data_IF_617985667726
#
_entry.id   IF_617985667726
#
_cell.length_a   1.000
_cell.length_b   1.000
_cell.length_c   1.000
_cell.angle_alpha   90.00
_cell.angle_beta   90.00
_cell.angle_gamma   90.00
#
_symmetry.space_group_name_H-M   'P 1'
#
loop_
_entity.id
_entity.type
_entity.pdbx_description
1 polymer ?
#
# COMPACT_ATOMS: atom_id res chain seq x y z
N UNK A 1 7.19 -38.28 47.62
CA UNK A 1 7.05 -38.62 46.28
C UNK A 1 7.52 -37.01 45.78
N UNK A 2 8.83 -36.79 45.53
CA UNK A 2 9.30 -35.42 45.35
C UNK A 2 10.14 -35.55 43.99
N UNK A 3 8.80 -34.33 42.93
CA UNK A 3 8.98 -33.76 42.12
C UNK A 3 10.31 -33.13 41.76
N UNK A 4 11.36 -33.64 41.24
CA UNK A 4 12.86 -32.98 40.70
C UNK A 4 12.13 -32.17 39.58
N UNK A 5 11.86 -31.21 39.38
CA UNK A 5 12.02 -29.71 38.27
C UNK A 5 13.24 -30.17 38.04
N UNK A 6 13.36 -30.63 36.41
CA UNK A 6 14.52 -30.49 35.55
C UNK A 6 13.92 -29.20 34.53
N UNK A 7 14.86 -28.32 35.19
CA UNK A 7 14.76 -27.16 34.36
C UNK A 7 14.79 -26.92 33.05
N UNK A 8 16.06 -28.06 32.35
CA UNK A 8 17.04 -27.49 31.31
C UNK A 8 15.88 -28.68 30.38
N UNK A 9 15.04 -29.51 30.55
CA UNK A 9 13.79 -29.83 30.06
C UNK A 9 12.83 -28.91 29.39
N UNK A 10 12.33 -28.21 30.32
CA UNK A 10 11.18 -26.96 30.47
C UNK A 10 11.99 -25.93 29.60
N UNK A 11 13.46 -25.45 29.63
CA UNK A 11 14.14 -24.42 28.57
C UNK A 11 13.86 -25.05 26.89
N UNK A 12 14.28 -26.36 27.10
CA UNK A 12 14.56 -26.55 25.57
C UNK A 12 13.31 -27.37 24.90
N UNK A 13 11.97 -27.59 25.77
CA UNK A 13 10.23 -27.61 24.83
C UNK A 13 10.24 -25.92 24.90
N UNK A 14 10.27 -25.56 25.43
CA UNK A 14 10.10 -23.67 24.78
C UNK A 14 11.10 -23.19 23.89
N UNK A 15 12.16 -23.34 23.71
CA UNK A 15 13.06 -23.31 22.62
C UNK A 15 12.36 -23.80 21.65
N UNK A 16 12.41 -24.94 21.32
CA UNK A 16 11.60 -26.02 20.31
C UNK A 16 10.51 -25.30 19.66
N UNK A 17 9.32 -25.19 20.84
CA UNK A 17 7.87 -24.27 20.39
C UNK A 17 8.18 -22.87 20.00
N UNK A 18 9.34 -22.37 20.34
CA UNK A 18 9.22 -21.04 19.66
C UNK A 18 9.59 -21.05 18.17
N UNK A 19 10.97 -21.53 17.70
CA UNK A 19 11.51 -22.58 16.83
C UNK A 19 10.22 -22.91 15.90
N UNK A 20 9.37 -23.34 16.40
CA UNK A 20 7.96 -24.17 15.57
C UNK A 20 7.16 -22.83 15.14
N UNK A 21 7.14 -21.77 15.95
CA UNK A 21 6.37 -20.70 15.80
C UNK A 21 6.78 -19.85 14.90
N UNK A 22 8.05 -20.00 15.18
CA UNK A 22 8.65 -18.86 14.13
C UNK A 22 8.63 -19.21 12.38
N UNK A 23 8.53 -20.64 12.38
CA UNK A 23 8.57 -21.46 10.97
C UNK A 23 7.05 -21.39 10.51
N UNK A 24 6.50 -20.38 11.01
CA UNK A 24 4.98 -20.16 10.27
C UNK A 24 4.59 -19.36 9.70
N UNK A 25 5.65 -18.52 9.90
CA UNK A 25 5.57 -17.06 9.18
C UNK A 25 5.80 -17.40 7.25
N UNK A 26 5.33 -17.21 6.70
CA UNK A 26 5.46 -17.50 5.27
C UNK A 26 6.49 -16.74 4.86
N UNK A 27 7.50 -17.35 4.05
CA UNK A 27 8.61 -16.82 3.31
C UNK A 27 8.54 -15.54 2.81
N UNK A 28 8.39 -14.45 2.83
CA UNK A 28 8.42 -13.28 2.54
C UNK A 28 8.53 -13.38 0.59
N UNK A 29 6.85 -12.99 0.59
CA UNK A 29 6.73 -12.92 -1.10
C UNK A 29 7.85 -11.60 -1.66
N UNK A 30 8.18 -12.58 -2.91
CA UNK A 30 9.20 -11.92 -3.77
C UNK A 30 8.55 -10.65 -4.41
N UNK A 31 8.99 -9.26 -4.21
CA UNK A 31 8.29 -8.20 -4.34
C UNK A 31 8.54 -8.04 -5.59
N UNK A 32 8.09 -8.47 -7.22
CA UNK A 32 8.37 -7.54 -8.41
C UNK A 32 8.15 -5.90 -7.63
N UNK A 33 8.57 -5.12 -8.81
CA UNK A 33 8.51 -3.88 -8.42
C UNK A 33 7.28 -3.14 -9.19
N UNK A 34 6.42 -4.02 -9.74
CA UNK A 34 5.30 -3.54 -10.59
C UNK A 34 4.88 -2.14 -10.79
N UNK A 35 3.98 -1.49 -10.96
CA UNK A 35 3.66 -0.50 -11.34
C UNK A 35 2.82 0.41 -9.98
N UNK A 36 3.32 1.89 -10.14
CA UNK A 36 2.49 2.39 -9.06
C UNK A 36 1.41 3.53 -9.92
N UNK A 37 0.08 4.18 -9.18
CA UNK A 37 -0.58 4.91 -9.64
C UNK A 37 -1.28 5.38 -9.31
N UNK A 38 -1.01 6.86 -9.06
CA UNK A 38 -1.33 7.55 -7.81
C UNK A 38 -2.99 7.94 -8.18
N UNK A 39 -3.65 7.05 -7.51
CA UNK A 39 -5.30 7.19 -8.19
C UNK A 39 -5.84 7.90 -6.96
N UNK A 40 -5.20 8.49 -6.14
CA UNK A 40 -6.15 8.24 -4.83
C UNK A 40 -6.16 9.90 -4.38
N UNK A 41 -5.88 10.62 -5.22
CA UNK A 41 -5.76 11.84 -5.39
C UNK A 41 -5.25 12.75 -6.62
N UNK A 42 -6.57 14.14 -7.04
CA UNK A 42 -6.14 14.50 -8.38
C UNK A 42 -4.92 15.49 -8.39
N UNK A 43 -5.02 15.80 -6.79
CA UNK A 43 -3.70 16.65 -6.89
C UNK A 43 -2.33 15.72 -6.62
N UNK A 44 -2.53 14.83 -6.11
CA UNK A 44 -1.26 14.22 -5.94
C UNK A 44 -0.72 13.39 -7.52
N UNK A 45 -2.16 13.03 -8.41
CA UNK A 45 -1.70 12.58 -9.95
C UNK A 45 -1.28 13.62 -10.55
N UNK A 46 -1.87 14.90 -10.81
CA UNK A 46 -1.38 15.76 -11.04
C UNK A 46 0.22 16.23 -10.79
N UNK A 47 0.44 15.71 -9.64
CA UNK A 47 2.00 15.99 -9.36
C UNK A 47 2.71 15.04 -9.51
N UNK A 48 2.61 13.95 -10.58
CA UNK A 48 3.26 12.84 -10.53
C UNK A 48 3.51 12.09 -9.30
N UNK A 49 2.37 11.72 -8.47
CA UNK A 49 2.62 11.18 -7.20
C UNK A 49 3.78 11.65 -5.94
N UNK A 50 3.99 12.89 -6.53
CA UNK A 50 4.89 14.15 -5.74
C UNK A 50 4.51 14.15 -3.61
N UNK A 51 3.02 13.42 -3.42
CA UNK A 51 2.32 13.83 -2.27
C UNK A 51 3.30 13.36 -1.28
N UNK A 52 4.54 13.18 -0.93
CA UNK A 52 5.08 12.46 0.16
C UNK A 52 5.83 14.20 0.16
N UNK A 53 5.86 15.19 -1.22
CA UNK A 53 7.07 15.57 -0.98
C UNK A 53 6.42 16.83 -0.41
N UNK A 54 4.91 17.32 -0.69
CA UNK A 54 4.24 18.07 -0.70
C UNK A 54 2.91 17.37 -0.35
N UNK A 55 2.39 17.63 0.72
CA UNK A 55 1.21 17.30 0.60
C UNK A 55 -0.12 17.96 -0.11
N UNK A 56 -1.06 17.42 -0.67
CA UNK A 56 -2.20 18.21 -1.01
C UNK A 56 -2.90 18.84 0.42
N UNK A 57 -3.66 19.76 0.09
CA UNK A 57 -4.81 20.51 0.44
C UNK A 57 -6.29 20.21 0.61
N UNK A 58 -6.37 18.49 0.06
CA UNK A 58 -7.20 17.65 -0.04
C UNK A 58 -6.62 16.66 1.42
N UNK A 59 -8.22 16.00 1.46
CA UNK A 59 -7.61 15.06 2.92
C UNK A 59 -6.73 13.56 2.49
N UNK A 60 -6.47 13.50 1.16
CA UNK A 60 -5.22 12.28 0.71
C UNK A 60 -4.30 12.67 1.60
N UNK A 61 -3.90 13.88 2.31
CA UNK A 61 -2.37 14.08 3.02
C UNK A 61 -2.13 12.47 3.88
N UNK A 62 -3.77 12.12 4.70
CA UNK A 62 -3.51 11.06 5.13
C UNK A 62 -2.87 9.76 4.35
N UNK A 63 -3.12 9.53 3.00
CA UNK A 63 -2.50 8.88 2.36
C UNK A 63 -0.91 8.80 2.46
N UNK A 64 -0.50 9.50 1.95
CA UNK A 64 0.49 10.12 0.87
C UNK A 64 1.53 10.91 1.87
N UNK A 65 0.95 11.86 3.12
CA UNK A 65 2.25 12.22 3.99
C UNK A 65 1.33 13.07 5.00
N UNK A 66 1.04 12.14 6.27
CA UNK A 66 0.21 12.19 7.37
C UNK A 66 0.59 13.96 8.14
N UNK A 67 2.36 14.05 8.07
CA UNK A 67 2.60 14.91 8.56
C UNK A 67 2.17 16.34 7.95
N UNK A 68 1.32 16.06 6.98
CA UNK A 68 0.66 17.12 5.97
C UNK A 68 -0.75 17.46 6.76
N UNK A 69 -1.30 16.55 7.62
CA UNK A 69 -2.60 17.06 8.70
C UNK A 69 -2.66 18.11 9.60
N UNK A 70 -1.38 18.65 9.93
CA UNK A 70 -1.35 19.18 10.94
C UNK A 70 -0.91 20.55 10.35
N UNK A 71 -1.80 20.52 9.11
CA UNK A 71 -1.48 21.95 8.42
C UNK A 71 -2.81 22.41 7.95
N UNK A 72 -3.48 21.70 7.96
CA UNK A 72 -5.01 21.54 8.07
C UNK A 72 -5.77 22.04 9.34
N UNK A 73 -6.59 23.33 9.01
CA UNK A 73 -7.26 23.99 9.97
C UNK A 73 -9.01 23.34 9.67
N UNK A 74 -9.69 23.01 10.86
CA UNK A 74 -10.64 22.45 10.75
C UNK A 74 -11.02 21.09 10.00
N UNK A 75 -12.43 20.75 9.77
CA UNK A 75 -12.94 19.72 8.80
C UNK A 75 -12.26 19.64 7.94
N UNK A 76 -11.78 18.69 6.85
CA UNK A 76 -11.57 19.14 5.86
C UNK A 76 -12.18 17.58 5.28
N UNK A 77 -13.29 17.65 4.05
CA UNK A 77 -13.69 16.52 3.65
C UNK A 77 -13.53 16.08 2.19
N UNK A 78 -12.91 15.96 1.38
CA UNK A 78 -12.46 15.70 -0.23
C UNK A 78 -13.12 14.37 -1.06
N UNK A 79 -13.77 13.95 -1.73
CA UNK A 79 -13.91 12.99 -2.28
C UNK A 79 -13.81 13.16 -4.37
N UNK A 80 -13.56 12.01 -4.82
CA UNK A 80 -13.38 12.52 -6.04
C UNK A 80 -13.62 10.79 -6.87
N UNK A 81 -13.37 10.72 -8.37
CA UNK A 81 -12.61 9.29 -8.95
C UNK A 81 -11.76 9.67 -10.32
N UNK A 82 -11.20 8.25 -9.86
CA UNK A 82 -10.07 8.72 -11.35
C UNK A 82 -10.16 7.96 -11.92
N UNK A 83 -10.01 7.96 -13.76
CA UNK A 83 -10.53 6.99 -14.49
C UNK A 83 -8.96 6.78 -15.55
N UNK A 84 -8.63 4.89 -15.11
CA UNK A 84 -7.39 4.95 -15.91
C UNK A 84 -7.95 3.78 -17.14
N UNK A 85 -6.93 4.87 -18.09
CA UNK A 85 -6.93 4.33 -19.79
C UNK A 85 -5.77 3.30 -19.45
N UNK A 86 -5.58 2.31 -20.43
CA UNK A 86 -4.30 1.57 -20.42
C UNK A 86 -3.95 1.44 -21.73
N UNK A 87 -3.30 1.65 -22.38
CA UNK A 87 -3.56 1.43 -24.02
C UNK A 87 -2.05 0.72 -24.07
N UNK A 88 -1.52 -0.10 -24.66
CA UNK A 88 -0.42 -0.43 -25.21
C UNK A 88 -0.22 -1.21 -26.49
N UNK A 89 0.79 -1.73 -27.17
CA UNK A 89 0.92 -2.93 -28.12
C UNK A 89 2.10 -3.82 -27.44
N UNK A 90 1.74 -4.74 -28.57
CA UNK A 90 3.27 -5.95 -28.52
C UNK A 90 3.11 -6.73 -29.78
N UNK A 91 4.07 -6.38 -30.38
CA UNK A 91 4.36 -7.70 -31.90
C UNK A 91 4.66 -9.01 -30.83
N UNK A 92 4.06 -10.33 -31.48
CA UNK A 92 4.55 -11.23 -31.05
C UNK A 92 5.36 -12.20 -31.94
N UNK A 93 6.93 -12.69 -31.07
CA UNK A 93 8.10 -12.95 -31.69
C UNK A 93 8.02 -13.93 -32.22
N UNK A 94 7.20 -15.06 -32.34
CA UNK A 94 6.37 -16.12 -32.63
C UNK A 94 5.81 -15.97 -33.65
N UNK A 95 4.66 -15.77 -33.77
CA UNK A 95 4.10 -15.03 -35.21
C UNK A 95 4.13 -14.38 -35.72
N UNK A 96 4.64 -13.20 -35.54
CA UNK A 96 5.38 -11.96 -36.08
C UNK A 96 3.64 -10.71 -36.36
N UNK A 97 2.83 -10.97 -36.10
CA UNK A 97 1.36 -10.65 -35.70
C UNK A 97 1.45 -9.03 -34.60
N UNK A 98 0.97 -7.94 -35.03
CA UNK A 98 0.69 -7.18 -33.91
C UNK A 98 -0.24 -7.46 -33.11
N UNK A 99 -0.73 -7.16 -31.57
CA UNK A 99 -1.88 -7.55 -30.48
C UNK A 99 -1.32 -6.37 -29.91
N UNK A 100 -2.67 -5.12 -29.68
CA UNK A 100 -3.09 -4.32 -29.06
C UNK A 100 -3.95 -4.57 -27.92
N UNK A 101 -3.42 -3.82 -26.89
CA UNK A 101 -4.36 -3.99 -25.60
C UNK A 101 -5.37 -3.40 -25.52
N UNK A 102 -6.71 -4.11 -26.12
CA UNK A 102 -7.54 -3.43 -25.82
C UNK A 102 -8.53 -3.32 -24.47
N UNK A 103 -8.77 -2.40 -23.68
CA UNK A 103 -8.89 -2.00 -22.31
C UNK A 103 -10.25 -1.42 -22.20
N UNK A 104 -11.25 -1.46 -21.12
CA UNK A 104 -12.06 -0.92 -20.97
C UNK A 104 -12.15 0.14 -19.70
N UNK A 105 -12.00 1.59 -20.01
CA UNK A 105 -11.51 2.64 -18.48
C UNK A 105 -11.80 1.85 -17.19
N UNK A 106 -11.54 2.20 -16.46
CA UNK A 106 -11.84 1.60 -14.59
C UNK A 106 -11.61 2.10 -14.25
N UNK A 107 -12.70 3.05 -13.40
CA UNK A 107 -13.10 3.78 -12.11
C UNK A 107 -12.21 3.44 -11.19
N UNK A 108 -11.79 4.91 -10.83
CA UNK A 108 -11.27 4.49 -9.03
C UNK A 108 -11.94 5.48 -8.15
N UNK A 109 -13.31 5.28 -7.65
CA UNK A 109 -13.25 6.19 -6.71
C UNK A 109 -12.52 6.45 -5.31
N UNK A 110 -12.56 7.77 -4.78
CA UNK A 110 -12.31 7.75 -3.69
C UNK A 110 -12.48 8.80 -2.63
N UNK A 111 -12.57 8.56 -1.49
CA UNK A 111 -13.40 10.01 -0.14
C UNK A 111 -12.38 10.10 1.18
N UNK A 112 -12.00 10.84 1.59
CA UNK A 112 -11.47 11.19 2.84
C UNK A 112 -11.99 12.58 3.18
N UNK A 113 -11.79 11.96 5.12
CA UNK A 113 -12.52 13.17 5.57
C UNK A 113 -11.47 13.41 6.97
N UNK A 114 -10.72 14.41 7.12
CA UNK A 114 -9.62 14.85 8.12
C UNK A 114 -9.91 15.99 8.98
N UNK A 115 -9.51 16.00 10.11
CA UNK A 115 -9.81 17.08 11.33
C UNK A 115 -8.44 17.39 11.44
N UNK A 116 -7.78 19.03 11.14
CA UNK A 116 -6.58 19.27 12.01
C UNK A 116 -6.74 20.51 12.56
N UNK A 117 -6.39 20.47 13.87
CA UNK A 117 -5.81 22.07 14.43
C UNK A 117 -4.90 22.38 14.30
N UNK A 118 -4.13 22.88 13.06
CA UNK A 118 -3.26 23.90 12.45
C UNK A 118 -3.43 25.10 13.41
N UNK A 119 -2.17 25.71 13.24
CA UNK A 119 -1.40 27.05 13.93
C UNK A 119 -2.11 28.03 13.22
#
# INVERSE_FOLDING_TARGET
MSFSCNANARFSFLLSLLLLAGSAFPSSDVRAQGFSISEQSACVMGRAGTGTAQACGDGSAMFFNPAGLTRSDGLVVSGGATLIVAEGDFTDARTGKPADLENDPIPAPHLYASCGDGP
#
